data_IF_796829570795
#
_entry.id   IF_796829570795
#
_cell.length_a   1.000
_cell.length_b   1.000
_cell.length_c   1.000
_cell.angle_alpha   90.00
_cell.angle_beta   90.00
_cell.angle_gamma   90.00
#
_symmetry.space_group_name_H-M   'P 1'
#
loop_
_entity.id
_entity.type
_entity.pdbx_description
1 polymer ?
#
# COMPACT_ATOMS: atom_id res chain seq x y z
N UNK A 1 12.45 -6.07 10.63
CA UNK A 1 11.04 -6.92 10.60
C UNK A 1 10.80 -6.10 9.54
N UNK A 2 9.08 -6.67 8.97
CA UNK A 2 8.56 -6.24 7.45
C UNK A 2 8.18 -4.94 8.16
N UNK A 3 8.09 -3.80 7.21
CA UNK A 3 7.35 -2.50 7.95
C UNK A 3 6.07 -2.46 6.79
N UNK A 4 5.92 -2.88 6.08
CA UNK A 4 4.40 -2.56 5.49
C UNK A 4 4.11 -4.04 5.18
N UNK A 5 2.96 -3.72 5.35
CA UNK A 5 1.82 -5.49 5.53
C UNK A 5 2.04 -5.97 4.10
N UNK A 6 2.25 -5.71 2.90
CA UNK A 6 2.79 -6.53 1.80
C UNK A 6 4.06 -7.62 2.00
N UNK A 7 4.78 -6.80 2.55
CA UNK A 7 5.96 -7.83 2.92
C UNK A 7 6.11 -8.56 3.74
N UNK A 8 4.98 -8.21 4.80
CA UNK A 8 4.62 -9.09 6.44
C UNK A 8 3.56 -10.34 5.66
N UNK A 9 3.19 -10.28 4.82
CA UNK A 9 2.25 -11.33 4.04
C UNK A 9 3.33 -11.93 3.54
N UNK A 10 4.18 -11.92 2.75
CA UNK A 10 5.09 -12.96 2.31
C UNK A 10 6.04 -13.49 2.81
N UNK A 11 7.04 -12.25 3.86
CA UNK A 11 7.59 -13.00 4.84
C UNK A 11 7.17 -14.11 5.98
N UNK A 12 6.06 -13.56 6.21
CA UNK A 12 5.47 -14.62 7.17
C UNK A 12 4.73 -15.73 6.64
N UNK A 13 4.13 -16.04 5.35
CA UNK A 13 3.83 -17.06 4.79
C UNK A 13 5.42 -17.49 4.24
N UNK A 14 6.39 -17.02 3.68
CA UNK A 14 7.86 -18.35 3.62
C UNK A 14 8.29 -18.62 4.83
N UNK A 15 8.13 -18.10 5.91
CA UNK A 15 8.52 -18.49 7.10
C UNK A 15 7.44 -19.55 7.34
N UNK A 16 6.61 -19.70 7.23
CA UNK A 16 5.32 -20.55 8.01
C UNK A 16 6.02 -21.87 6.97
N UNK A 17 6.14 -21.96 5.53
CA UNK A 17 6.37 -22.86 5.06
C UNK A 17 7.60 -23.71 5.15
N UNK A 18 8.20 -22.89 5.41
CA UNK A 18 9.94 -23.47 6.12
C UNK A 18 9.74 -23.83 7.06
N UNK A 19 8.92 -23.64 8.32
CA UNK A 19 8.99 -24.22 9.27
C UNK A 19 7.99 -25.27 9.55
N UNK A 20 6.94 -25.74 8.31
CA UNK A 20 5.90 -26.54 8.88
C UNK A 20 6.22 -27.60 8.26
N UNK A 21 6.56 -27.25 6.45
CA UNK A 21 6.34 -27.95 5.45
C UNK A 21 5.64 -27.63 4.31
N UNK A 22 4.56 -26.89 4.92
CA UNK A 22 3.04 -27.17 3.39
C UNK A 22 2.93 -25.50 3.63
N UNK A 23 1.82 -25.12 2.92
CA UNK A 23 1.13 -24.31 2.87
C UNK A 23 0.15 -23.78 4.32
N UNK A 24 0.41 -22.77 5.13
CA UNK A 24 -0.88 -22.54 6.07
C UNK A 24 -1.92 -22.12 4.85
N UNK A 25 -3.17 -21.99 5.43
CA UNK A 25 -4.61 -21.68 5.24
C UNK A 25 -4.76 -20.02 5.00
N UNK A 26 -4.38 -19.81 6.14
CA UNK A 26 -4.68 -18.45 6.67
C UNK A 26 -3.21 -17.52 7.09
N UNK A 27 -2.83 -16.64 6.57
CA UNK A 27 -2.17 -15.77 7.70
C UNK A 27 -3.05 -14.19 7.97
N UNK A 28 -2.22 -14.43 9.51
CA UNK A 28 -3.28 -12.82 10.20
C UNK A 28 -1.89 -11.95 10.04
N UNK A 29 -2.31 -10.31 10.24
CA UNK A 29 -1.54 -9.03 10.23
C UNK A 29 -2.70 -8.74 11.42
N UNK A 30 -1.74 -8.15 12.28
CA UNK A 30 -2.16 -7.33 13.38
C UNK A 30 -1.09 -6.04 13.63
N UNK A 31 -1.61 -4.68 13.09
CA UNK A 31 -0.82 -3.90 13.29
C UNK A 31 -1.12 -2.17 13.81
N UNK A 32 -1.29 -2.05 14.94
CA UNK A 32 -2.12 -0.23 15.45
C UNK A 32 -3.37 -0.58 15.14
N UNK A 33 -3.65 -1.35 15.85
CA UNK A 33 -5.52 -1.41 15.99
C UNK A 33 -6.03 -2.35 14.87
N UNK A 34 -5.20 -2.30 13.28
CA UNK A 34 -5.48 -2.65 11.95
C UNK A 34 -5.41 -4.32 12.46
N UNK A 35 -6.24 -5.36 12.26
CA UNK A 35 -6.73 -6.84 12.09
C UNK A 35 -7.25 -7.63 10.85
N UNK A 36 -6.22 -8.19 10.22
CA UNK A 36 -6.94 -8.67 9.06
C UNK A 36 -6.42 -10.31 9.04
N UNK A 37 -7.83 -11.32 8.88
CA UNK A 37 -7.09 -12.78 8.21
C UNK A 37 -7.18 -12.57 6.22
N UNK A 38 -6.16 -13.25 6.04
CA UNK A 38 -5.64 -13.50 4.79
C UNK A 38 -6.01 -14.78 4.25
N UNK A 39 -6.70 -15.68 3.26
CA UNK A 39 -6.34 -16.71 2.92
C UNK A 39 -5.38 -17.15 2.17
N UNK A 40 -4.54 -17.88 2.20
CA UNK A 40 -3.54 -18.29 1.55
C UNK A 40 -3.49 -18.04 -0.04
N UNK A 41 -4.43 -18.52 -1.13
CA UNK A 41 -4.43 -17.91 -2.10
C UNK A 41 -5.16 -16.63 -2.55
N UNK A 42 -5.62 -15.26 -1.79
CA UNK A 42 -5.60 -14.34 -1.76
C UNK A 42 -4.11 -13.85 -1.56
N UNK A 43 -3.53 -14.20 -0.39
CA UNK A 43 -1.90 -14.04 -0.65
C UNK A 43 -0.83 -14.35 -1.62
N UNK A 44 -1.73 -15.57 -2.76
CA UNK A 44 -0.86 -15.59 -3.81
C UNK A 44 -0.91 -14.70 -5.08
N UNK A 45 -2.48 -14.35 -4.43
CA UNK A 45 -2.75 -13.69 -5.62
C UNK A 45 -2.47 -11.83 -5.75
N UNK A 46 -1.99 -11.77 -4.61
CA UNK A 46 -1.26 -10.32 -4.36
C UNK A 46 -0.07 -10.31 -4.66
N UNK A 47 0.78 -11.64 -4.79
CA UNK A 47 2.68 -12.01 -5.05
C UNK A 47 2.16 -12.25 -7.18
N UNK A 48 0.76 -12.69 -7.09
CA UNK A 48 0.82 -12.90 -9.06
C UNK A 48 0.67 -11.27 -9.63
N UNK A 49 -0.06 -10.29 -8.55
CA UNK A 49 -0.10 -8.75 -9.05
C UNK A 49 1.46 -8.62 -8.98
N UNK A 50 1.89 -8.48 -8.07
CA UNK A 50 2.76 -7.81 -7.77
C UNK A 50 4.32 -8.01 -8.50
N UNK A 51 4.53 -9.59 -9.36
CA UNK A 51 5.02 -10.14 -9.97
C UNK A 51 4.62 -10.11 -11.54
N UNK A 52 3.38 -9.61 -11.84
CA UNK A 52 2.56 -10.03 -12.51
C UNK A 52 2.66 -11.82 -13.48
N UNK A 53 2.66 -11.89 -12.68
CA UNK A 53 2.49 -13.96 -13.09
C UNK A 53 1.31 -14.21 -13.04
N UNK A 54 0.87 -15.04 -14.12
CA UNK A 54 -0.57 -15.71 -13.88
C UNK A 54 -1.12 -16.53 -12.25
N UNK A 55 -2.29 -16.38 -12.03
CA UNK A 55 -2.69 -16.81 -10.61
C UNK A 55 -2.35 -18.60 -10.82
N UNK A 56 -1.70 -18.95 -10.04
CA UNK A 56 -1.84 -20.47 -9.72
C UNK A 56 -2.96 -20.93 -10.05
N UNK A 57 -3.17 -22.22 -10.54
CA UNK A 57 -4.72 -23.20 -10.04
C UNK A 57 -4.25 -23.71 -8.86
N UNK A 58 -6.10 -23.83 -8.38
CA UNK A 58 -6.34 -24.59 -7.46
C UNK A 58 -5.27 -26.24 -7.10
N UNK A 59 -4.43 -26.02 -6.18
CA UNK A 59 -4.25 -27.66 -5.36
C UNK A 59 -2.70 -26.97 -6.02
N UNK A 60 -2.03 -25.67 -6.03
CA UNK A 60 -0.73 -25.11 -5.72
C UNK A 60 0.10 -25.99 -5.13
N UNK A 61 1.43 -26.43 -5.92
CA UNK A 61 2.34 -27.21 -5.20
C UNK A 61 3.23 -26.34 -3.83
N UNK A 62 3.48 -26.54 -2.62
CA UNK A 62 4.28 -25.78 -2.19
C UNK A 62 5.79 -25.28 -2.65
N UNK A 63 6.20 -26.08 -3.22
CA UNK A 63 7.07 -25.48 -4.12
C UNK A 63 6.78 -24.38 -5.37
N UNK A 64 6.31 -24.50 -6.25
CA UNK A 64 5.26 -23.59 -6.98
C UNK A 64 5.16 -22.44 -6.07
N UNK A 65 4.47 -22.42 -4.74
CA UNK A 65 4.03 -21.10 -4.41
C UNK A 65 5.41 -20.46 -3.27
N UNK A 66 6.20 -21.21 -2.84
CA UNK A 66 7.32 -20.39 -2.70
C UNK A 66 8.09 -19.82 -4.03
N UNK A 67 8.06 -20.39 -4.88
CA UNK A 67 8.99 -19.31 -6.16
C UNK A 67 7.83 -18.63 -6.65
N UNK A 68 6.95 -18.33 -6.58
CA UNK A 68 5.87 -17.15 -6.60
C UNK A 68 6.30 -16.18 -5.40
N UNK A 69 6.02 -16.72 -3.91
CA UNK A 69 6.66 -15.69 -2.81
C UNK A 69 7.73 -15.10 -3.52
N UNK A 70 8.93 -15.86 -3.51
CA UNK A 70 10.33 -15.77 -3.43
C UNK A 70 10.60 -14.41 -4.64
N UNK A 71 9.68 -14.55 -5.69
CA UNK A 71 10.18 -13.75 -6.55
C UNK A 71 9.01 -12.36 -5.83
N UNK A 72 7.58 -12.63 -6.19
CA UNK A 72 7.10 -11.15 -5.71
C UNK A 72 8.37 -10.91 -4.16
N UNK A 73 8.83 -11.07 -3.25
CA UNK A 73 9.83 -10.31 -2.63
C UNK A 73 10.79 -10.01 -3.03
N UNK A 74 11.85 -10.35 -4.17
CA UNK A 74 12.22 -9.80 -4.66
C UNK A 74 11.82 -8.61 -5.64
N UNK A 75 11.01 -8.49 -5.93
CA UNK A 75 10.34 -7.57 -6.95
C UNK A 75 9.96 -6.27 -6.47
N UNK A 76 9.66 -6.58 -5.05
CA UNK A 76 9.06 -5.57 -3.66
C UNK A 76 10.23 -4.75 -3.46
N UNK A 77 11.30 -5.77 -3.07
CA UNK A 77 12.89 -5.08 -2.66
C UNK A 77 13.24 -4.36 -4.28
N UNK A 78 13.38 -4.57 -5.12
CA UNK A 78 13.58 -4.05 -6.46
C UNK A 78 12.77 -3.02 -6.51
N UNK A 79 11.60 -2.61 -6.75
CA UNK A 79 10.91 -1.63 -6.84
C UNK A 79 11.32 -0.53 -5.91
N UNK A 80 11.49 -1.17 -4.40
CA UNK A 80 11.48 0.08 -3.83
C UNK A 80 12.90 0.31 -3.71
N UNK A 81 13.62 -0.02 -3.25
CA UNK A 81 15.41 0.62 -4.32
C UNK A 81 15.44 1.14 -5.07
N UNK A 82 14.45 1.52 -6.20
CA UNK A 82 14.39 2.45 -7.11
C UNK A 82 13.57 3.40 -7.30
N UNK A 83 12.86 3.21 -5.93
CA UNK A 83 11.70 4.61 -5.02
C UNK A 83 12.18 5.56 -5.03
N UNK A 84 11.47 6.60 -5.36
CA UNK A 84 12.42 8.21 -4.70
C UNK A 84 11.72 8.05 -3.53
N UNK A 85 11.18 7.98 -2.73
CA UNK A 85 11.07 7.65 -1.24
C UNK A 85 11.58 6.28 -0.39
N UNK A 86 12.28 6.35 0.28
CA UNK A 86 13.10 4.83 0.58
C UNK A 86 12.42 5.01 2.38
N UNK A 87 11.92 3.70 2.62
CA UNK A 87 11.58 3.98 4.38
C UNK A 87 12.26 2.92 4.99
N UNK A 88 12.88 3.48 6.44
CA UNK A 88 14.12 3.04 6.97
C UNK A 88 13.73 2.97 8.40
N UNK A 89 13.25 2.03 9.30
CA UNK A 89 12.15 1.84 9.79
C UNK A 89 13.12 1.89 11.68
N UNK A 90 14.51 1.51 11.86
CA UNK A 90 15.27 1.73 12.61
C UNK A 90 15.81 2.92 12.56
N UNK A 91 15.52 3.65 11.90
CA UNK A 91 16.54 4.95 11.88
C UNK A 91 15.46 5.98 12.32
N UNK A 92 16.57 7.26 12.62
CA UNK A 92 15.72 8.67 13.05
C UNK A 92 14.91 9.43 12.58
N UNK A 93 15.51 8.87 10.95
CA UNK A 93 14.58 9.61 9.72
C UNK A 93 13.92 8.12 9.28
N UNK A 94 12.57 8.10 9.12
CA UNK A 94 12.27 6.63 9.16
C UNK A 94 11.85 6.62 7.46
N UNK A 95 11.71 7.74 6.95
CA UNK A 95 11.06 8.11 5.62
C UNK A 95 12.21 9.31 5.15
N UNK A 96 13.28 8.80 4.30
CA UNK A 96 13.38 9.93 2.93
C UNK A 96 13.83 9.84 1.67
N UNK A 97 13.89 10.81 1.23
CA UNK A 97 13.65 11.23 -0.57
C UNK A 97 12.92 11.79 -0.62
N UNK A 98 13.31 12.47 -1.93
CA UNK A 98 12.65 13.62 -2.97
C UNK A 98 12.08 13.49 -3.80
N UNK A 99 11.27 14.25 -4.54
CA UNK A 99 10.26 13.64 -5.53
C UNK A 99 8.76 14.48 -5.75
N UNK A 100 8.49 13.59 -7.00
CA UNK A 100 6.98 14.07 -6.96
C UNK A 100 6.23 12.74 -6.79
N UNK A 101 4.96 12.65 -6.70
CA UNK A 101 4.30 11.39 -6.55
C UNK A 101 4.16 11.40 -4.79
N UNK A 102 3.34 12.13 -4.24
CA UNK A 102 3.08 12.26 -2.68
C UNK A 102 1.83 12.19 -2.98
N UNK A 103 0.63 11.46 -2.47
CA UNK A 103 -0.18 11.57 -1.98
C UNK A 103 -0.19 11.86 -0.73
N UNK A 104 -0.43 13.24 0.03
CA UNK A 104 -1.14 13.63 1.16
C UNK A 104 -2.32 13.42 1.68
N UNK A 105 -2.81 12.59 2.19
CA UNK A 105 -4.24 12.65 3.44
C UNK A 105 -4.33 12.84 4.72
N UNK A 106 -3.44 14.03 5.15
CA UNK A 106 -4.00 14.59 6.17
C UNK A 106 -4.74 15.59 6.04
N UNK A 107 -5.57 15.46 7.19
CA UNK A 107 -6.11 16.31 7.25
C UNK A 107 -5.93 18.15 7.15
N UNK A 108 -4.76 18.65 7.39
CA UNK A 108 -3.78 19.88 7.48
C UNK A 108 -3.73 19.77 6.61
N UNK A 109 -3.21 19.22 5.50
CA UNK A 109 -1.68 19.42 4.19
C UNK A 109 -3.18 18.49 3.35
N UNK A 110 -3.97 18.09 2.92
CA UNK A 110 -4.80 17.20 2.03
C UNK A 110 -4.12 17.70 0.88
N UNK A 111 -3.55 16.91 -0.13
CA UNK A 111 -3.36 17.40 -1.66
C UNK A 111 -3.74 16.48 -2.69
N UNK A 112 -5.50 15.72 -2.39
CA UNK A 112 -5.87 14.92 -3.24
C UNK A 112 -7.25 15.69 -3.21
N UNK A 113 -7.69 15.66 -4.51
CA UNK A 113 -9.45 16.01 -4.95
C UNK A 113 -10.20 15.43 -5.48
N UNK A 114 -11.40 16.21 -5.17
CA UNK A 114 -12.31 15.02 -6.33
C UNK A 114 -13.12 13.96 -5.86
N UNK A 115 -12.91 13.11 -6.41
CA UNK A 115 -13.64 11.43 -6.55
C UNK A 115 -12.76 10.06 -5.83
N UNK A 116 -11.43 10.97 -6.18
CA UNK A 116 -10.13 10.20 -5.84
C UNK A 116 -9.82 10.49 -4.54
N UNK A 117 -10.15 11.51 -3.63
CA UNK A 117 -10.13 12.02 -1.93
C UNK A 117 -11.34 11.43 -1.28
N UNK A 118 -12.50 11.14 -2.38
CA UNK A 118 -13.09 11.02 -1.25
C UNK A 118 -13.35 9.48 -1.05
N UNK A 119 -12.70 8.48 -2.15
CA UNK A 119 -12.64 7.20 -2.12
C UNK A 119 -11.35 6.71 -0.70
N UNK A 120 -10.34 7.35 -1.57
CA UNK A 120 -9.16 7.66 0.03
C UNK A 120 -9.31 7.85 1.37
N UNK A 121 -10.17 8.54 1.43
CA UNK A 121 -10.69 9.15 2.60
C UNK A 121 -11.41 7.95 3.64
N UNK A 122 -12.67 7.17 2.36
CA UNK A 122 -13.17 5.84 2.80
C UNK A 122 -12.39 5.06 3.59
N UNK A 123 -11.62 4.84 2.40
CA UNK A 123 -10.18 3.71 2.69
C UNK A 123 -9.70 3.68 4.05
N UNK A 124 -9.77 4.76 4.96
CA UNK A 124 -8.55 5.17 5.92
C UNK A 124 -9.49 5.47 7.22
N UNK A 125 -10.83 5.66 6.92
CA UNK A 125 -11.95 5.96 7.79
C UNK A 125 -12.04 3.90 8.23
N UNK A 126 -12.97 4.21 9.51
CA UNK A 126 -13.46 2.77 10.02
C UNK A 126 -14.27 2.04 8.99
N UNK A 127 -14.76 2.39 8.40
CA UNK A 127 -15.92 1.56 7.62
C UNK A 127 -15.86 2.26 5.94
N UNK A 128 -14.82 1.24 5.21
CA UNK A 128 -14.59 1.66 3.67
C UNK A 128 -16.11 1.27 3.24
N UNK A 129 -16.55 2.16 2.67
CA UNK A 129 -17.42 1.59 1.64
C UNK A 129 -17.56 1.11 0.58
N UNK A 130 -18.28 0.63 -0.38
CA UNK A 130 -18.20 0.15 -2.13
C UNK A 130 -17.66 1.27 -2.84
N UNK A 131 -16.70 0.96 -3.61
CA UNK A 131 -16.47 2.39 -4.76
C UNK A 131 -17.40 2.58 -5.59
N UNK A 132 -17.25 3.52 -6.39
CA UNK A 132 -17.99 3.29 -7.74
C UNK A 132 -17.02 2.90 -8.63
N UNK A 133 -17.41 2.70 -9.89
CA UNK A 133 -15.79 2.28 -11.04
C UNK A 133 -15.67 3.70 -11.58
N UNK A 134 -15.48 4.54 -11.19
CA UNK A 134 -15.49 6.07 -11.63
C UNK A 134 -14.35 6.75 -10.45
N UNK A 135 -14.67 6.01 -9.23
CA UNK A 135 -13.89 6.42 -8.37
C UNK A 135 -12.26 5.27 -8.03
N UNK A 136 -13.09 4.31 -8.69
CA UNK A 136 -11.88 2.82 -8.67
C UNK A 136 -11.32 3.57 -9.35
N UNK A 137 -11.39 3.68 -11.28
CA UNK A 137 -10.51 4.14 -11.99
C UNK A 137 -9.62 5.35 -11.77
N UNK A 138 -9.99 6.46 -11.20
CA UNK A 138 -9.15 7.89 -10.67
C UNK A 138 -8.83 7.27 -9.56
N UNK A 139 -8.92 6.68 -8.47
CA UNK A 139 -8.02 6.15 -7.59
C UNK A 139 -6.76 5.58 -8.29
N UNK A 140 -7.04 4.11 -9.04
CA UNK A 140 -6.01 3.59 -10.15
C UNK A 140 -5.07 4.13 -10.52
N UNK A 141 -5.50 5.66 -11.52
CA UNK A 141 -5.11 6.02 -12.31
C UNK A 141 -3.83 7.23 -11.02
N UNK A 142 -4.53 7.65 -10.20
CA UNK A 142 -3.57 8.45 -9.06
C UNK A 142 -2.21 7.40 -8.57
N UNK A 143 -2.93 6.05 -7.92
CA UNK A 143 -1.97 5.71 -7.10
C UNK A 143 -0.54 5.22 -8.43
N UNK A 144 -0.89 4.38 -9.92
CA UNK A 144 -0.16 4.31 -10.65
C UNK A 144 0.95 5.66 -10.04
N UNK A 145 1.55 6.66 -10.31
CA UNK A 145 2.09 7.49 -9.86
C UNK A 145 2.52 8.23 -8.65
N UNK A 146 2.21 7.21 -7.56
CA UNK A 146 2.30 7.63 -6.32
C UNK A 146 3.41 6.81 -5.87
N UNK A 147 4.29 7.33 -4.95
CA UNK A 147 5.26 6.66 -4.85
C UNK A 147 5.40 6.72 -3.13
N UNK A 148 4.55 7.77 -2.87
CA UNK A 148 4.40 7.77 -0.72
C UNK A 148 3.25 8.45 -0.63
N UNK A 149 2.37 7.98 0.18
CA UNK A 149 0.99 8.22 0.88
C UNK A 149 1.47 8.62 2.50
N UNK A 150 0.82 9.71 2.69
CA UNK A 150 1.21 10.25 4.57
C UNK A 150 -0.54 10.34 4.86
N UNK A 151 -0.26 9.36 5.89
CA UNK A 151 -1.76 9.74 6.52
C UNK A 151 -1.56 10.18 8.35
N UNK A 152 -2.78 10.78 8.74
CA UNK A 152 -2.46 11.67 10.45
C UNK A 152 -1.88 9.93 11.09
N UNK A 153 -2.81 8.40 11.11
CA UNK A 153 -2.18 8.02 12.45
C UNK A 153 -1.89 7.04 11.52
N UNK A 154 -1.06 5.68 12.37
CA UNK A 154 -0.50 4.33 12.37
C UNK A 154 -1.40 3.40 11.71
N UNK A 155 -3.08 3.85 12.16
CA UNK A 155 -3.90 3.19 11.90
C UNK A 155 -4.55 3.15 10.46
N UNK A 156 -4.38 4.45 10.05
CA UNK A 156 -5.12 4.99 8.82
C UNK A 156 -3.87 4.50 7.64
N UNK A 157 -2.39 4.67 7.85
CA UNK A 157 -1.75 4.57 7.15
C UNK A 157 -1.86 2.55 7.07
N UNK A 158 -2.25 1.82 7.77
CA UNK A 158 -1.97 0.11 8.18
C UNK A 158 -3.50 0.06 7.03
N UNK A 159 -4.25 0.65 7.21
CA UNK A 159 -5.58 0.68 6.55
C UNK A 159 -5.35 0.49 4.99
N UNK A 160 -4.47 1.68 4.43
CA UNK A 160 -3.87 2.13 3.43
C UNK A 160 -2.90 1.36 2.97
N UNK A 161 -1.59 1.08 3.66
CA UNK A 161 -0.98 -0.56 3.15
C UNK A 161 -2.18 -1.53 3.10
N UNK A 162 -3.05 -2.20 3.12
CA UNK A 162 -3.88 -3.12 3.56
C UNK A 162 -4.63 -3.37 1.93
N UNK A 163 -4.84 -1.58 1.42
CA UNK A 163 -5.90 -1.56 -0.02
C UNK A 163 -4.78 -1.34 -0.81
N UNK A 164 -3.50 -1.54 -0.47
CA UNK A 164 -2.51 -0.94 -1.58
C UNK A 164 -1.83 -2.23 -1.79
N UNK A 165 -1.43 -3.29 -0.69
CA UNK A 165 -1.10 -4.73 -0.92
C UNK A 165 -2.73 -5.47 -2.11
N UNK A 166 -3.95 -5.30 -1.91
CA UNK A 166 -4.70 -6.03 -2.46
C UNK A 166 -4.52 -5.60 -3.76
N UNK A 167 -3.78 -4.32 -4.12
CA UNK A 167 -4.45 -4.07 -5.90
C UNK A 167 -2.41 -4.66 -6.28
N UNK A 168 -1.41 -5.11 -5.65
CA UNK A 168 -0.51 -5.28 -5.80
C UNK A 168 0.72 -3.84 -5.47
N UNK A 169 0.13 -2.95 -5.28
CA UNK A 169 1.08 -1.96 -5.48
C UNK A 169 1.75 -1.71 -4.51
N UNK A 170 3.40 -1.57 -4.68
CA UNK A 170 4.55 -1.39 -3.94
C UNK A 170 4.71 -0.13 -3.21
N UNK A 171 4.10 1.03 -3.10
CA UNK A 171 3.82 2.02 -2.72
C UNK A 171 3.77 1.87 -1.03
N UNK A 172 4.51 3.27 -0.63
CA UNK A 172 5.14 2.92 0.74
C UNK A 172 3.65 4.13 1.12
N UNK A 173 2.84 3.33 2.68
CA UNK A 173 2.00 4.15 3.21
C UNK A 173 2.55 4.41 4.45
N UNK A 174 2.30 5.46 5.36
CA UNK A 174 3.17 5.72 5.94
C UNK A 174 2.42 7.14 7.07
N UNK A 175 2.38 6.89 8.55
CA UNK A 175 1.90 8.09 9.42
C UNK A 175 2.97 9.53 9.71
N UNK A 176 2.07 10.33 10.12
CA UNK A 176 2.64 12.08 9.61
C UNK A 176 4.31 12.06 10.74
N UNK A 177 3.92 10.92 11.89
CA UNK A 177 5.13 11.24 12.94
C UNK A 177 6.45 10.70 11.56
N UNK A 178 6.51 9.82 10.84
CA UNK A 178 7.38 9.27 10.68
C UNK A 178 7.85 9.94 8.32
N UNK A 179 7.14 11.02 8.30
CA UNK A 179 6.57 12.01 7.39
C UNK A 179 7.15 13.61 7.67
N UNK A 180 7.73 13.65 8.66
CA UNK A 180 8.26 15.01 9.08
C UNK A 180 9.28 15.48 8.40
N UNK A 181 9.85 15.40 8.12
CA UNK A 181 11.22 15.63 7.13
C UNK A 181 11.22 15.61 5.41
N UNK A 182 10.05 15.37 4.94
CA UNK A 182 9.65 15.19 3.75
C UNK A 182 9.41 16.75 2.90
N UNK A 183 9.88 17.34 2.08
CA UNK A 183 9.09 18.50 1.57
C UNK A 183 8.05 18.09 0.66
N UNK A 184 7.25 18.18 1.09
CA UNK A 184 5.84 18.32 0.58
C UNK A 184 5.88 18.94 -0.49
N UNK A 185 5.03 18.73 -2.06
CA UNK A 185 4.69 19.39 -2.68
C UNK A 185 3.85 20.80 -2.88
N UNK A 186 3.47 21.78 -3.42
CA UNK A 186 3.19 22.66 -2.50
C UNK A 186 1.94 22.34 -2.66
N UNK A 187 0.94 23.11 -2.15
CA UNK A 187 -0.27 22.57 -2.09
C UNK A 187 -1.45 23.25 -2.99
N UNK A 188 -1.63 23.04 -4.25
CA UNK A 188 -2.59 24.18 -5.38
C UNK A 188 -3.25 24.94 -4.60
N UNK A 189 -3.25 26.16 -4.51
CA UNK A 189 -4.37 27.40 -3.96
C UNK A 189 -5.85 26.69 -5.12
N UNK A 190 -6.80 26.52 -4.10
CA UNK A 190 -7.82 26.51 -4.85
C UNK A 190 -8.33 28.17 -5.56
N UNK A 191 -8.36 28.13 -6.63
CA UNK A 191 -8.95 29.48 -6.89
C UNK A 191 -10.40 30.02 -6.97
N UNK A 192 -10.71 30.97 -6.02
CA UNK A 192 -12.08 30.78 -5.97
C UNK A 192 -12.89 30.81 -7.34
N UNK A 193 -14.07 30.31 -7.43
CA UNK A 193 -15.14 29.29 -8.44
C UNK A 193 -14.97 30.32 -9.18
N UNK A 194 -14.35 31.29 -10.33
CA UNK A 194 -14.88 32.13 -11.55
C UNK A 194 -15.66 31.71 -12.17
N UNK A 195 -17.13 32.19 -11.73
CA UNK A 195 -18.70 32.04 -12.91
C UNK A 195 -17.83 33.30 -13.89
N UNK A 196 -17.96 32.82 -14.55
CA UNK A 196 -17.86 33.96 -15.71
C UNK A 196 -19.36 34.40 -15.99
N UNK A 197 -19.66 35.68 -15.93
CA UNK A 197 -21.00 36.06 -16.46
C UNK A 197 -20.91 36.52 -17.84
N UNK A 198 -21.65 35.53 -18.51
CA UNK A 198 -21.87 36.16 -19.96
C UNK A 198 -22.76 37.17 -19.99
#
# INVERSE_FOLDING_TARGET
MSEMILDSLFLITVANINKNGNLPEYVDISRHGFKRRYQIGKVLEIACLVTNMRRPVEGCSVKHAQMILGRAISEVRRKRRRAPYRFYPNSTKQVVGEGEGVVDLREASCNVGGIARDWLMSIISKHPRTPTPQEGQAVLALMRKTHLVITDTPNQAARMQHYLACRGFTTLAVPSEYAADIKLPPVPEWSEPKVDHQ
#
